data_IF_671664095885
#
_entry.id   IF_671664095885
#
_cell.length_a   1.000
_cell.length_b   1.000
_cell.length_c   1.000
_cell.angle_alpha   90.00
_cell.angle_beta   90.00
_cell.angle_gamma   90.00
#
_symmetry.space_group_name_H-M   'P 1'
#
loop_
_entity.id
_entity.type
_entity.pdbx_description
1 polymer ?
#
# COMPACT_ATOMS: atom_id res chain seq x y z
N UNK A 1 -4.27 -6.90 32.30
CA UNK A 1 -2.62 -7.45 31.82
C UNK A 1 -2.47 -7.82 30.07
N UNK A 2 -1.82 -7.34 28.92
CA UNK A 2 -1.66 -8.09 27.94
C UNK A 2 -0.11 -8.54 28.43
N UNK A 3 0.40 -9.33 27.58
CA UNK A 3 1.82 -9.37 27.05
C UNK A 3 1.81 -9.46 25.78
N UNK A 4 3.26 -8.90 25.18
CA UNK A 4 3.12 -8.45 23.48
C UNK A 4 4.64 -8.53 23.17
N UNK A 5 4.99 -9.33 22.00
CA UNK A 5 6.05 -9.62 21.08
C UNK A 5 6.21 -8.20 19.93
N UNK A 6 7.57 -7.82 20.55
CA UNK A 6 7.75 -6.85 19.83
C UNK A 6 9.44 -6.80 19.13
N UNK A 7 9.67 -6.14 18.20
CA UNK A 7 10.48 -6.30 17.63
C UNK A 7 11.48 -5.56 17.38
N UNK A 8 12.43 -5.30 18.26
CA UNK A 8 13.63 -4.62 18.28
C UNK A 8 14.80 -4.58 17.42
N UNK A 9 15.00 -3.59 16.50
CA UNK A 9 16.46 -4.00 15.78
C UNK A 9 17.67 -4.19 16.18
N UNK A 10 17.46 -3.80 17.03
CA UNK A 10 19.13 -3.61 17.56
C UNK A 10 19.45 -5.48 18.70
N UNK A 11 17.78 -5.56 19.29
CA UNK A 11 17.86 -6.52 20.52
C UNK A 11 16.90 -7.74 20.39
N UNK A 12 16.01 -7.87 18.89
CA UNK A 12 15.26 -9.10 18.51
C UNK A 12 13.67 -9.31 18.91
N UNK A 13 13.94 -10.18 19.26
CA UNK A 13 12.08 -10.25 19.88
C UNK A 13 11.91 -10.57 21.15
N UNK A 14 11.86 -9.67 22.33
CA UNK A 14 11.29 -9.21 23.88
C UNK A 14 10.03 -9.18 23.69
N UNK A 15 9.70 -9.47 25.15
CA UNK A 15 8.15 -9.76 25.55
C UNK A 15 8.22 -8.57 26.90
N UNK A 16 6.90 -7.77 26.40
CA UNK A 16 6.46 -6.43 27.20
C UNK A 16 5.26 -7.00 27.89
N UNK A 17 5.15 -6.15 28.55
CA UNK A 17 3.41 -6.25 29.59
C UNK A 17 2.80 -4.93 29.37
N UNK A 18 1.47 -4.87 29.33
CA UNK A 18 1.21 -3.39 29.14
C UNK A 18 -0.60 -3.53 29.99
N UNK A 19 -0.97 -2.81 30.35
CA UNK A 19 -2.51 -3.01 30.84
C UNK A 19 -3.27 -1.96 29.92
N UNK A 20 -2.58 -1.51 28.93
CA UNK A 20 -3.49 -0.79 27.65
C UNK A 20 -3.61 -1.83 26.18
N UNK A 21 -5.24 -1.03 25.85
CA UNK A 21 -5.22 -2.50 24.62
C UNK A 21 -4.52 -1.56 23.84
N UNK A 22 -3.66 -2.87 23.39
CA UNK A 22 -2.74 -3.14 22.07
C UNK A 22 -3.43 -4.33 20.96
N UNK A 23 -3.00 -4.17 19.86
CA UNK A 23 -2.87 -5.21 18.75
C UNK A 23 -2.02 -5.44 18.17
N UNK A 24 -1.90 -6.25 17.47
CA UNK A 24 -0.71 -6.65 16.57
C UNK A 24 -0.78 -5.27 15.13
N UNK A 25 0.23 -4.89 15.35
CA UNK A 25 0.75 -4.13 14.10
C UNK A 25 0.45 -2.41 14.81
N UNK A 26 0.14 -2.63 15.92
CA UNK A 26 0.17 -1.33 16.93
C UNK A 26 1.73 -0.52 17.34
N UNK A 27 2.01 0.53 17.06
CA UNK A 27 3.51 0.97 17.50
C UNK A 27 3.46 1.06 19.26
N UNK A 28 4.49 0.97 19.77
CA UNK A 28 4.48 1.28 21.23
C UNK A 28 5.77 1.62 21.36
N UNK A 29 6.08 2.43 22.33
CA UNK A 29 7.49 2.80 23.34
C UNK A 29 8.10 2.10 24.18
N UNK A 30 8.91 1.53 24.03
CA UNK A 30 9.62 0.44 24.88
C UNK A 30 11.09 1.64 25.56
N UNK A 31 11.36 0.66 26.36
CA UNK A 31 12.84 1.56 26.74
C UNK A 31 13.90 1.10 25.79
N UNK A 32 15.24 1.11 25.89
CA UNK A 32 16.29 0.56 25.04
C UNK A 32 16.72 0.16 26.37
N UNK A 33 17.99 -0.61 25.99
CA UNK A 33 19.31 -0.67 27.05
C UNK A 33 19.90 0.61 28.10
N UNK A 34 19.54 1.51 27.52
CA UNK A 34 20.12 2.78 27.73
C UNK A 34 19.08 3.91 28.49
N UNK A 35 17.87 2.97 28.47
CA UNK A 35 16.61 4.41 29.10
C UNK A 35 15.92 4.73 28.68
N UNK A 36 16.57 4.91 27.20
CA UNK A 36 15.89 5.89 26.11
C UNK A 36 14.21 5.26 25.63
N UNK A 37 13.39 6.03 25.28
CA UNK A 37 12.26 5.61 24.68
C UNK A 37 12.26 5.06 22.94
N UNK A 38 12.45 3.95 22.75
CA UNK A 38 12.32 3.78 21.44
C UNK A 38 11.01 3.61 20.75
N UNK A 39 10.44 3.69 19.85
CA UNK A 39 9.60 3.43 19.10
C UNK A 39 9.41 2.07 18.06
N UNK A 40 8.64 0.94 18.79
CA UNK A 40 8.97 -0.44 18.03
C UNK A 40 7.26 -1.31 17.58
N UNK A 41 7.29 -1.74 16.91
CA UNK A 41 6.03 -2.21 15.99
C UNK A 41 5.48 -3.78 16.99
N UNK A 42 4.42 -3.92 16.97
CA UNK A 42 3.96 -4.79 17.94
C UNK A 42 3.84 -6.46 17.19
N UNK A 43 4.23 -7.45 16.93
CA UNK A 43 4.51 -8.23 16.42
C UNK A 43 3.46 -9.60 16.77
N UNK A 44 3.51 -9.63 17.73
CA UNK A 44 2.41 -10.41 18.85
C UNK A 44 2.06 -10.40 19.54
N UNK A 45 0.59 -10.63 20.05
CA UNK A 45 0.00 -10.45 21.48
C UNK A 45 0.37 -12.37 21.96
N UNK A 46 0.75 -12.49 22.74
CA UNK A 46 0.72 -13.68 23.78
C UNK A 46 0.15 -13.81 25.02
N UNK A 47 -0.12 -14.84 25.56
CA UNK A 47 -1.00 -15.23 26.68
C UNK A 47 -0.17 -14.85 28.05
N UNK A 48 -0.14 -14.82 29.24
CA UNK A 48 0.46 -15.03 30.70
C UNK A 48 1.26 -15.97 30.51
N UNK A 49 1.02 -17.37 30.26
CA UNK A 49 1.26 -18.84 30.10
C UNK A 49 2.80 -18.76 28.68
N UNK A 50 2.71 -18.38 28.12
CA UNK A 50 3.66 -18.32 27.01
C UNK A 50 4.61 -17.49 27.41
N UNK A 51 4.04 -16.36 28.02
CA UNK A 51 5.07 -15.18 28.63
C UNK A 51 6.18 -15.61 29.72
N UNK A 52 5.64 -16.22 30.47
CA UNK A 52 5.89 -16.79 31.72
C UNK A 52 6.89 -18.22 31.53
N UNK A 53 6.83 -18.71 31.04
CA UNK A 53 7.53 -20.10 30.31
C UNK A 53 8.74 -19.60 29.44
N UNK A 54 8.63 -18.92 28.48
CA UNK A 54 9.47 -18.13 27.36
C UNK A 54 10.53 -16.87 27.74
N UNK A 55 9.90 -16.23 28.48
CA UNK A 55 10.01 -15.25 28.69
C UNK A 55 11.14 -14.68 29.71
N UNK A 56 10.38 -15.48 30.73
CA UNK A 56 10.77 -15.16 31.88
C UNK A 56 10.73 -13.91 32.86
N UNK A 57 10.58 -12.78 32.60
CA UNK A 57 10.40 -11.41 33.11
C UNK A 57 9.95 -10.19 32.04
N UNK A 58 8.67 -10.29 31.50
CA UNK A 58 8.32 -9.07 30.52
C UNK A 58 8.49 -7.83 31.26
N UNK A 59 8.92 -6.85 30.59
CA UNK A 59 9.20 -5.42 30.96
C UNK A 59 7.97 -4.84 30.21
N UNK A 60 8.15 -3.40 31.58
CA UNK A 60 6.68 -2.96 31.34
C UNK A 60 7.00 -1.51 29.67
N UNK A 61 6.06 -1.43 29.10
CA UNK A 61 5.62 -0.36 27.55
C UNK A 61 5.70 0.93 28.63
N UNK A 62 6.43 1.60 27.99
CA UNK A 62 6.05 3.14 28.24
C UNK A 62 5.14 3.96 27.98
N UNK A 63 4.51 3.81 26.67
CA UNK A 63 3.40 4.26 25.80
C UNK A 63 2.66 3.37 24.60
N UNK A 64 1.39 3.77 23.70
CA UNK A 64 1.11 3.37 22.85
C UNK A 64 1.40 4.43 21.86
N UNK A 65 1.37 4.22 20.85
CA UNK A 65 1.45 5.71 19.74
C UNK A 65 0.30 5.64 18.75
N UNK A 66 -0.83 6.76 18.85
CA UNK A 66 -1.62 7.16 18.22
C UNK A 66 -1.07 7.03 16.33
N UNK A 67 -1.04 6.19 15.66
CA UNK A 67 -1.07 6.50 14.41
C UNK A 67 -1.89 6.96 13.25
N UNK A 68 -3.23 6.55 13.66
CA UNK A 68 -4.25 7.15 13.13
C UNK A 68 -4.52 7.79 11.88
N UNK A 69 -4.19 9.30 12.40
CA UNK A 69 -4.04 10.90 11.57
C UNK A 69 -2.86 10.63 10.82
N UNK A 70 -1.59 10.12 10.75
CA UNK A 70 -0.74 9.58 10.34
C UNK A 70 -0.76 8.22 8.77
N UNK A 71 -1.44 7.42 9.23
CA UNK A 71 -1.94 6.33 8.34
C UNK A 71 -2.69 7.15 7.30
N UNK A 72 -4.14 7.53 8.12
CA UNK A 72 -4.68 8.71 6.57
C UNK A 72 -4.45 9.25 5.82
N UNK A 73 -3.42 10.12 6.85
CA UNK A 73 -2.87 11.43 5.57
C UNK A 73 -1.84 10.59 4.66
N UNK A 74 -1.16 9.50 4.93
CA UNK A 74 -0.06 8.62 4.22
C UNK A 74 -1.14 7.65 2.69
N UNK A 75 -2.49 7.55 3.54
CA UNK A 75 -3.58 6.53 2.13
C UNK A 75 -3.80 7.53 1.08
N UNK A 76 -4.31 8.69 2.10
CA UNK A 76 -5.06 9.70 1.24
C UNK A 76 -3.99 10.23 0.25
N UNK A 77 -2.09 10.30 0.49
CA UNK A 77 -1.47 10.81 -0.40
C UNK A 77 -0.81 9.82 -1.58
N UNK A 78 -1.20 8.47 -0.98
CA UNK A 78 -0.96 7.21 -2.02
C UNK A 78 -2.18 6.82 -2.70
N UNK A 79 -3.70 7.17 -2.78
CA UNK A 79 -4.46 7.10 -3.10
C UNK A 79 -4.16 8.55 -4.28
N UNK A 80 -4.24 9.60 -4.10
CA UNK A 80 -3.74 10.76 -5.11
C UNK A 80 -2.68 10.45 -5.79
N UNK A 81 -1.59 9.88 -6.04
CA UNK A 81 -0.08 9.51 -6.50
C UNK A 81 -0.63 8.64 -7.44
N UNK A 82 -1.59 7.66 -7.08
CA UNK A 82 -2.15 6.48 -7.95
C UNK A 82 -2.95 6.63 -8.89
N UNK A 83 -3.80 8.01 -8.18
CA UNK A 83 -4.63 8.67 -9.60
C UNK A 83 -4.40 9.43 -10.23
N UNK A 84 -3.22 9.98 -9.78
CA UNK A 84 -2.28 11.15 -11.04
C UNK A 84 -1.46 10.08 -11.95
N UNK A 85 -0.85 8.89 -11.46
CA UNK A 85 -0.25 8.05 -12.21
C UNK A 85 -0.84 7.65 -14.01
N UNK A 86 -2.48 7.43 -13.37
CA UNK A 86 -3.32 7.08 -14.17
C UNK A 86 -3.82 7.45 -15.18
N UNK A 87 -3.87 8.88 -14.40
CA UNK A 87 -4.50 10.72 -15.14
C UNK A 87 -3.28 10.73 -15.97
N UNK A 88 -2.20 11.24 -15.62
CA UNK A 88 -0.72 11.47 -16.84
C UNK A 88 -0.65 9.86 -18.23
N UNK A 89 -1.11 8.82 -17.72
CA UNK A 89 -1.39 7.59 -18.53
C UNK A 89 -2.50 7.74 -19.43
N UNK A 90 -3.22 8.24 -19.08
CA UNK A 90 -4.39 8.47 -19.84
C UNK A 90 -4.25 9.71 -20.81
N UNK A 91 -3.71 10.89 -20.39
CA UNK A 91 -3.18 11.68 -20.91
C UNK A 91 -2.28 11.62 -21.80
N UNK A 92 -1.08 10.60 -21.72
CA UNK A 92 -0.13 10.00 -22.58
C UNK A 92 -0.89 9.88 -23.89
N UNK A 93 -2.00 8.31 -23.27
CA UNK A 93 -2.84 7.65 -24.20
C UNK A 93 -3.59 8.93 -25.70
N UNK A 94 -4.06 9.82 -24.89
CA UNK A 94 -4.62 10.66 -25.74
C UNK A 94 -3.75 11.39 -26.37
N UNK A 95 -2.88 12.17 -26.21
CA UNK A 95 -1.92 12.68 -27.16
C UNK A 95 -0.71 12.03 -28.30
N UNK A 96 -1.39 10.55 -27.79
CA UNK A 96 -0.35 9.47 -28.64
C UNK A 96 -1.79 8.79 -29.85
N UNK A 97 -2.74 9.50 -29.52
CA UNK A 97 -3.68 8.85 -30.45
C UNK A 97 -4.45 10.22 -31.28
N UNK A 98 -4.01 11.53 -30.80
CA UNK A 98 -4.70 12.76 -31.33
C UNK A 98 -3.20 12.61 -32.63
N UNK A 99 -2.07 12.25 -31.63
CA UNK A 99 -0.60 12.80 -32.74
C UNK A 99 -1.25 11.87 -34.39
N UNK A 100 -1.44 10.63 -34.05
CA UNK A 100 -1.60 9.51 -34.86
C UNK A 100 -2.84 9.86 -36.03
N UNK A 101 -4.01 9.93 -35.17
CA UNK A 101 -5.11 10.78 -35.84
C UNK A 101 -4.41 12.06 -36.94
N UNK A 102 -3.86 12.96 -36.41
CA UNK A 102 -2.93 14.04 -37.23
C UNK A 102 -2.25 13.75 -38.41
N UNK A 103 -1.50 12.31 -38.35
CA UNK A 103 -0.66 11.73 -39.62
C UNK A 103 -1.51 10.82 -40.26
N UNK A 104 -2.26 10.39 -39.89
CA UNK A 104 -3.46 9.55 -40.83
C UNK A 104 -4.17 10.33 -41.84
N UNK A 105 -4.67 11.31 -41.34
CA UNK A 105 -5.50 12.83 -42.50
C UNK A 105 -4.07 13.13 -43.31
N UNK A 106 -2.96 12.96 -43.67
CA UNK A 106 -1.85 13.07 -44.21
C UNK A 106 -1.18 11.98 -45.22
N UNK A 107 -1.11 11.06 -44.16
CA UNK A 107 -0.70 9.76 -45.31
C UNK A 107 -1.87 8.47 -45.26
N UNK A 108 -2.01 8.14 -46.40
CA UNK A 108 -2.76 6.97 -46.45
C UNK A 108 -2.69 5.31 -46.17
N UNK A 109 -1.60 4.99 -45.69
CA UNK A 109 -0.66 4.34 -45.23
C UNK A 109 -0.76 4.18 -43.53
N UNK A 110 -0.68 5.53 -43.15
CA UNK A 110 -0.91 5.95 -41.41
C UNK A 110 -2.14 5.86 -41.34
N UNK A 111 -3.03 6.17 -41.96
CA UNK A 111 -4.54 6.02 -41.84
C UNK A 111 -5.22 4.55 -41.68
N UNK A 112 -4.50 3.55 -42.67
CA UNK A 112 -5.21 1.94 -42.55
C UNK A 112 -4.16 1.49 -41.31
N UNK A 113 -3.04 2.25 -40.79
CA UNK A 113 -2.72 1.47 -39.64
C UNK A 113 -2.93 1.92 -38.14
N UNK A 114 -3.61 2.84 -38.24
CA UNK A 114 -4.42 3.57 -37.17
C UNK A 114 -5.90 3.03 -37.17
N UNK A 115 -6.57 2.72 -38.24
CA UNK A 115 -7.61 1.78 -38.44
C UNK A 115 -7.53 0.46 -37.03
N UNK A 116 -6.47 -0.07 -37.71
CA UNK A 116 -5.97 -1.42 -37.01
C UNK A 116 -5.81 -1.45 -35.82
N UNK A 117 -5.23 -0.27 -35.12
CA UNK A 117 -4.65 -0.24 -34.16
C UNK A 117 -6.26 0.42 -33.21
N UNK A 118 -7.39 0.92 -33.69
CA UNK A 118 -8.45 1.09 -32.83
C UNK A 118 -9.43 0.03 -32.80
N UNK A 119 -9.06 -1.14 -33.89
CA UNK A 119 -9.68 -1.95 -33.76
C UNK A 119 -9.57 -2.94 -32.57
N UNK A 120 -7.79 -3.05 -32.77
CA UNK A 120 -7.16 -4.15 -31.51
C UNK A 120 -7.24 -3.79 -30.09
N UNK A 121 -7.42 -2.29 -30.04
CA UNK A 121 -7.91 -1.53 -28.93
C UNK A 121 -9.38 -1.28 -28.02
N UNK A 122 -10.13 -1.54 -28.71
CA UNK A 122 -11.87 -1.78 -28.89
C UNK A 122 -12.05 -2.88 -27.78
N UNK A 123 -12.88 -2.38 -26.75
CA UNK A 123 -13.26 -3.95 -25.62
C UNK A 123 -14.18 -4.83 -26.59
N UNK A 124 -13.13 -5.70 -26.90
CA UNK A 124 -14.10 -6.92 -27.73
C UNK A 124 -14.85 -6.47 -28.48
N UNK A 125 -14.38 -7.05 -29.82
CA UNK A 125 -15.35 -7.57 -31.25
C UNK A 125 -16.39 -7.12 -31.25
N UNK A 126 -16.37 -6.10 -32.03
CA UNK A 126 -17.58 -5.66 -33.50
C UNK A 126 -17.34 -6.27 -34.08
N UNK A 127 -18.56 -6.95 -33.53
CA UNK A 127 -18.97 -7.94 -34.92
C UNK A 127 -19.68 -7.01 -35.65
N UNK A 128 -19.30 -7.00 -36.70
CA UNK A 128 -19.53 -6.61 -38.33
C UNK A 128 -21.00 -6.25 -38.33
N UNK A 129 -21.82 -5.36 -38.11
CA UNK A 129 -23.48 -5.51 -38.27
C UNK A 129 -23.52 -6.20 -39.94
N UNK A 130 -23.82 -7.30 -40.67
CA UNK A 130 -23.70 -7.36 -42.02
C UNK A 130 -24.81 -6.61 -42.07
N UNK A 131 -25.58 -5.86 -43.51
CA UNK A 131 -25.68 -5.69 -44.33
C UNK A 131 -26.95 -6.70 -44.53
N UNK A 132 -28.37 -6.44 -44.07
CA UNK A 132 -29.27 -7.49 -44.57
C UNK A 132 -30.03 -5.81 -44.81
N UNK A 133 -31.05 -5.13 -45.35
CA UNK A 133 -31.36 -6.16 -46.79
C UNK A 133 -31.23 -4.39 -47.89
#
# INVERSE_FOLDING_TARGET
MNYILVENRYEGIDCYLTDKSVKEKDWVVIPNYDNEPVCVQVVKLINQYEAITKYHQPLEIIDVVDMKSFRERQDASIRKRVLNDKMQEKIADIKMLDTLEKYAGKDPEMASLLIQYKELNSPTGAIPEADTE
#
